data_IF_184131974479
#
_entry.id   IF_184131974479
#
_cell.length_a   1.000
_cell.length_b   1.000
_cell.length_c   1.000
_cell.angle_alpha   90.00
_cell.angle_beta   90.00
_cell.angle_gamma   90.00
#
_symmetry.space_group_name_H-M   'P 1'
#
loop_
_entity.id
_entity.type
_entity.pdbx_description
1 polymer ?
#
# COMPACT_ATOMS: atom_id res chain seq x y z
N UNK A 1 -7.75 -27.22 12.17
CA UNK A 1 -8.17 -25.57 11.51
C UNK A 1 -6.82 -24.80 11.48
N UNK A 2 -5.66 -24.79 10.90
CA UNK A 2 -4.27 -24.16 11.43
C UNK A 2 -3.78 -23.77 9.94
N UNK A 3 -4.28 -23.21 8.95
CA UNK A 3 -3.37 -22.39 7.89
C UNK A 3 -3.36 -20.99 7.86
N UNK A 4 -4.36 -19.92 8.68
CA UNK A 4 -4.67 -18.84 7.87
C UNK A 4 -3.88 -17.93 8.96
N UNK A 5 -2.42 -18.18 9.33
CA UNK A 5 -2.23 -17.01 10.05
C UNK A 5 -0.49 -16.84 9.48
N UNK A 6 -0.29 -17.45 8.32
CA UNK A 6 0.99 -17.58 7.48
C UNK A 6 0.91 -16.24 6.14
N UNK A 7 -0.17 -16.58 6.07
CA UNK A 7 -0.04 -16.05 4.20
C UNK A 7 -0.54 -14.51 4.10
N UNK A 8 -0.77 -13.91 5.08
CA UNK A 8 -0.93 -12.78 5.60
C UNK A 8 0.09 -11.53 5.96
N UNK A 9 1.68 -12.33 6.41
CA UNK A 9 2.56 -11.69 6.16
C UNK A 9 3.42 -11.66 5.96
N UNK A 10 3.47 -13.09 4.81
CA UNK A 10 4.48 -13.20 3.59
C UNK A 10 3.38 -12.05 2.67
N UNK A 11 2.52 -11.95 1.72
CA UNK A 11 2.21 -11.05 1.67
C UNK A 11 2.79 -9.43 1.76
N UNK A 12 2.38 -9.13 2.62
CA UNK A 12 3.07 -7.88 3.27
C UNK A 12 4.11 -7.61 2.91
N UNK A 13 5.46 -8.08 3.79
CA UNK A 13 6.33 -8.59 3.57
C UNK A 13 6.98 -8.07 1.96
N UNK A 14 6.74 -9.16 1.02
CA UNK A 14 6.75 -9.38 -0.82
C UNK A 14 6.15 -7.82 -0.86
N UNK A 15 4.90 -7.19 -0.65
CA UNK A 15 4.44 -6.13 -1.01
C UNK A 15 5.91 -4.53 -0.38
N UNK A 16 6.19 -5.05 0.38
CA UNK A 16 7.07 -4.00 0.81
C UNK A 16 8.63 -3.99 0.39
N UNK A 17 9.02 -5.36 -0.07
CA UNK A 17 10.18 -5.52 -1.32
C UNK A 17 10.02 -5.10 -2.23
N UNK A 18 8.59 -5.25 -2.98
CA UNK A 18 8.04 -4.62 -4.30
C UNK A 18 8.16 -3.38 -4.65
N UNK A 19 8.11 -3.00 -3.20
CA UNK A 19 7.58 -1.21 -3.15
C UNK A 19 9.18 -0.55 -3.13
N UNK A 20 10.03 -1.41 -2.41
CA UNK A 20 11.25 -0.69 -2.56
C UNK A 20 11.82 -0.35 -3.81
N UNK A 21 11.49 -1.47 -4.36
CA UNK A 21 12.20 -1.63 -5.93
C UNK A 21 11.22 -1.07 -7.13
N UNK A 22 9.68 -0.77 -6.84
CA UNK A 22 8.93 -0.11 -8.00
C UNK A 22 8.62 1.03 -7.56
N UNK A 23 8.74 1.72 -8.43
CA UNK A 23 8.31 3.28 -8.84
C UNK A 23 7.31 4.32 -9.47
N UNK A 24 6.81 5.10 -9.49
CA UNK A 24 5.77 5.76 -10.38
C UNK A 24 4.20 4.94 -10.62
N UNK A 25 4.51 4.08 -12.46
CA UNK A 25 3.43 3.57 -12.40
C UNK A 25 2.98 1.91 -11.85
N UNK A 26 4.69 1.47 -11.72
CA UNK A 26 5.36 -0.03 -11.17
C UNK A 26 4.18 -0.11 -9.62
N UNK A 27 3.96 1.29 -8.66
CA UNK A 27 4.19 1.53 -7.61
C UNK A 27 2.62 1.73 -7.20
N UNK A 28 1.75 2.35 -7.93
CA UNK A 28 0.81 2.73 -8.14
C UNK A 28 0.07 1.52 -8.44
N UNK A 29 0.16 0.86 -9.52
CA UNK A 29 -0.23 -0.77 -9.47
C UNK A 29 -0.46 -1.73 -8.46
N UNK A 30 1.17 -1.66 -7.60
CA UNK A 30 1.26 -2.11 -6.29
C UNK A 30 0.53 -1.76 -5.40
N UNK A 31 0.17 -0.26 -4.84
CA UNK A 31 -0.97 -0.05 -3.95
C UNK A 31 -2.35 -0.62 -4.33
N UNK A 32 -2.50 -0.46 -5.85
CA UNK A 32 -3.79 -1.19 -5.80
C UNK A 32 -3.89 -2.56 -5.85
N UNK A 33 -3.00 -3.55 -6.14
CA UNK A 33 -3.26 -5.07 -5.57
C UNK A 33 -2.89 -5.20 -4.04
N UNK A 34 -2.46 -4.15 -3.51
CA UNK A 34 -2.45 -4.44 -1.53
C UNK A 34 -3.69 -4.00 -1.09
N UNK A 35 -4.10 -2.98 -1.80
CA UNK A 35 -5.62 -2.45 -1.27
C UNK A 35 -6.61 -3.87 -1.69
N UNK A 36 -6.53 -4.55 -2.40
CA UNK A 36 -7.05 -5.62 -2.91
C UNK A 36 -7.08 -6.44 -2.45
N UNK A 37 -6.10 -6.62 -1.66
CA UNK A 37 -5.10 -7.74 -1.21
C UNK A 37 -6.17 -8.38 0.25
N UNK A 38 -6.71 -9.71 0.73
CA UNK A 38 -7.27 -9.30 1.78
C UNK A 38 -6.17 -9.86 2.66
N UNK A 39 -6.52 -9.67 3.96
CA UNK A 39 -5.10 -9.63 5.07
C UNK A 39 -4.61 -8.64 5.38
N UNK A 40 -3.92 -7.58 4.59
CA UNK A 40 -3.33 -6.47 4.42
C UNK A 40 -3.80 -5.41 4.53
N UNK A 41 -3.94 -4.69 6.24
CA UNK A 41 -4.22 -3.84 7.11
C UNK A 41 -3.45 -2.78 7.38
N UNK A 42 -2.00 -3.25 6.95
CA UNK A 42 -0.71 -2.24 7.28
C UNK A 42 -0.18 -1.61 6.30
N UNK A 43 -0.76 -0.04 6.25
CA UNK A 43 -0.24 0.19 5.11
C UNK A 43 0.55 1.58 5.93
N UNK A 44 1.00 1.72 6.91
CA UNK A 44 2.04 2.74 7.50
C UNK A 44 3.25 2.84 7.30
N UNK A 45 4.22 1.58 6.96
CA UNK A 45 5.56 1.17 6.34
C UNK A 45 5.90 1.36 5.03
N UNK A 46 4.41 1.07 4.14
CA UNK A 46 4.41 1.33 2.36
C UNK A 46 4.61 2.63 2.28
N UNK A 47 3.77 3.74 3.16
CA UNK A 47 3.46 5.05 3.23
C UNK A 47 4.98 6.04 3.78
N UNK A 48 5.64 5.45 4.77
CA UNK A 48 6.70 5.99 5.40
C UNK A 48 7.74 5.55 4.44
N UNK A 49 7.97 4.75 3.03
CA UNK A 49 8.88 4.48 2.10
C UNK A 49 9.15 5.81 1.23
N UNK A 50 10.32 6.45 0.50
CA UNK A 50 10.46 7.55 -0.06
C UNK A 50 9.77 7.17 -1.39
N UNK A 51 9.96 6.20 -1.87
CA UNK A 51 9.34 6.05 -2.83
C UNK A 51 7.87 6.03 -3.43
N UNK A 52 6.77 6.12 -2.35
CA UNK A 52 6.08 6.35 -1.87
C UNK A 52 5.17 7.68 -1.73
N UNK A 53 6.15 8.86 -0.94
CA UNK A 53 6.04 10.30 -0.79
C UNK A 53 6.46 11.15 -2.45
N UNK A 54 7.28 10.00 -3.42
CA UNK A 54 7.61 10.65 -4.56
C UNK A 54 6.41 10.50 -5.66
N UNK A 55 5.09 9.19 -4.96
CA UNK A 55 4.16 9.44 -5.95
C UNK A 55 3.03 10.66 -5.70
N UNK A 56 3.05 11.32 -4.35
CA UNK A 56 2.14 12.45 -4.11
C UNK A 56 2.75 13.45 -5.02
N UNK A 57 4.00 13.62 -5.55
CA UNK A 57 4.53 14.43 -5.81
C UNK A 57 4.55 14.03 -7.48
N UNK A 58 4.12 13.10 -8.23
CA UNK A 58 3.89 12.49 -9.30
C UNK A 58 2.33 13.24 -9.84
N UNK A 59 2.55 12.43 -11.10
CA UNK A 59 0.91 12.08 -11.44
C UNK A 59 -0.25 10.95 -10.70
N UNK A 60 0.49 10.22 -10.45
CA UNK A 60 -0.22 9.32 -9.09
C UNK A 60 -0.37 9.76 -8.11
N UNK A 61 -0.49 11.68 -7.43
CA UNK A 61 -1.17 11.81 -6.44
C UNK A 61 -2.44 11.58 -5.72
N UNK A 62 -3.36 10.58 -6.61
CA UNK A 62 -4.73 10.47 -6.71
C UNK A 62 -4.45 8.81 -5.62
N UNK A 63 -2.99 7.94 -6.13
CA UNK A 63 -3.14 6.83 -5.73
C UNK A 63 -2.50 6.43 -3.86
N UNK A 64 -1.36 7.97 -3.99
CA UNK A 64 -0.92 8.23 -2.57
C UNK A 64 -1.89 8.83 -2.21
N UNK A 65 -2.52 9.32 -2.24
CA UNK A 65 -4.03 10.04 -1.12
C UNK A 65 -4.43 8.95 -0.49
N UNK A 66 -5.06 7.97 -1.92
CA UNK A 66 -5.98 6.72 -1.13
C UNK A 66 -5.33 5.93 -0.44
N UNK A 67 -3.73 5.42 -0.45
CA UNK A 67 -3.13 4.81 0.62
C UNK A 67 -3.18 5.56 1.70
N UNK A 68 -3.32 6.73 1.98
CA UNK A 68 -3.09 7.89 3.25
C UNK A 68 -4.37 7.60 3.84
N UNK A 69 -5.50 7.14 3.34
CA UNK A 69 -6.73 7.43 4.14
C UNK A 69 -6.76 6.08 4.41
N UNK A 70 -6.22 4.96 3.74
CA UNK A 70 -6.50 3.51 3.87
C UNK A 70 -5.64 3.07 5.43
N UNK A 71 -4.54 3.89 5.65
CA UNK A 71 -3.56 3.95 6.58
C UNK A 71 -3.79 4.75 7.37
N UNK A 72 -4.16 5.80 7.26
CA UNK A 72 -5.06 6.58 8.59
C UNK A 72 -5.92 7.62 8.98
N UNK A 73 -6.47 7.53 7.73
CA UNK A 73 -7.80 7.89 7.26
C UNK A 73 -9.18 7.02 7.84
N UNK A 74 -10.38 8.01 7.90
CA UNK A 74 -11.62 7.22 8.09
C UNK A 74 -12.14 7.18 7.11
N UNK A 75 -13.39 5.97 6.46
CA UNK A 75 -14.19 6.22 5.03
C UNK A 75 -15.00 7.72 5.13
N UNK A 76 -14.66 8.54 6.15
CA UNK A 76 -15.50 10.07 6.28
C UNK A 76 -14.40 10.70 5.57
N UNK A 77 -13.19 10.49 5.42
CA UNK A 77 -11.77 10.89 4.68
C UNK A 77 -11.73 11.23 3.27
N UNK A 78 -12.99 9.98 2.84
CA UNK A 78 -12.28 9.52 1.78
C UNK A 78 -14.09 9.99 0.69
N UNK A 79 -14.78 10.83 1.67
CA UNK A 79 -16.39 11.14 0.91
C UNK A 79 -16.12 12.58 0.90
#
# INVERSE_FOLDING_TARGET
>A
MSAEVKVTGQNQEQFLLLAKSAKGAALATLIHQVLEAPGVYVFGELLDMPNVRELAESDFASTFRLLTVFAYGTYADYL
#
